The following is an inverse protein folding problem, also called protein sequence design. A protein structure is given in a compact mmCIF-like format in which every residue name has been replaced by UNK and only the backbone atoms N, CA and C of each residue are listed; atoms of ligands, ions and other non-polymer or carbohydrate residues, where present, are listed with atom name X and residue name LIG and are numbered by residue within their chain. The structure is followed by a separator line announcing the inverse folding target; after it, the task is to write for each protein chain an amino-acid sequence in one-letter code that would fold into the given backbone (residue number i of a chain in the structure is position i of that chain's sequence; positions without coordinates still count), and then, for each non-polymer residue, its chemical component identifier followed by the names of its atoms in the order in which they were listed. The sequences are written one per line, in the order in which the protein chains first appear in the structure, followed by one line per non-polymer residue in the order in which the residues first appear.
data_IF_638041446617
#
_entry.id   IF_638041446617
#
_cell.length_a   1.000
_cell.length_b   1.000
_cell.length_c   1.000
_cell.angle_alpha   90.00
_cell.angle_beta   90.00
_cell.angle_gamma   90.00
#
_symmetry.space_group_name_H-M   'P 1'
#
loop_
_entity.id
_entity.type
_entity.pdbx_description
1 polymer ?
#
# COMPACT_ATOMS: atom_id res chain seq x y z
N UNK A 1 -4.07 7.74 -5.37
CA UNK A 1 -2.80 8.07 -6.48
C UNK A 1 -2.05 6.77 -6.87
N UNK A 2 -1.65 5.94 -6.59
CA UNK A 2 -0.63 4.62 -6.73
C UNK A 2 -1.75 3.70 -7.04
N UNK A 3 -3.12 3.83 -6.78
CA UNK A 3 -4.00 2.80 -6.89
C UNK A 3 -4.50 2.69 -8.38
N UNK A 4 -4.40 3.92 -9.00
CA UNK A 4 -4.81 3.78 -10.56
C UNK A 4 -3.35 3.52 -11.30
N UNK A 5 -2.37 3.08 -10.79
CA UNK A 5 -1.16 2.67 -11.92
C UNK A 5 -1.20 1.33 -12.37
N UNK A 6 -2.38 0.21 -11.91
CA UNK A 6 -2.72 -0.82 -12.08
C UNK A 6 -3.40 -1.18 -13.14
N UNK A 7 -4.81 -0.07 -13.29
CA UNK A 7 -5.67 0.18 -14.58
C UNK A 7 -5.37 0.85 -15.35
N UNK A 8 -4.00 1.83 -15.20
CA UNK A 8 -3.66 2.29 -15.91
C UNK A 8 -2.30 1.57 -17.00
N UNK A 9 -1.71 0.70 -16.21
CA UNK A 9 -0.34 0.54 -17.07
C UNK A 9 -1.15 -0.89 -17.68
N UNK A 10 -2.80 -0.92 -17.72
CA UNK A 10 -3.24 -2.60 -18.91
C UNK A 10 -4.12 -1.44 -19.84
N UNK A 11 -3.83 -0.13 -19.71
CA UNK A 11 -4.87 0.60 -20.55
C UNK A 11 -3.55 1.09 -21.62
N UNK A 12 -2.37 1.17 -21.10
CA UNK A 12 -0.86 1.85 -21.71
C UNK A 12 -0.73 0.54 -22.89
N UNK A 13 -0.35 -0.41 -21.97
CA UNK A 13 -0.11 -1.75 -22.37
C UNK A 13 -1.06 -1.98 -24.34
N UNK A 14 -2.32 -1.94 -23.83
CA UNK A 14 -3.17 -1.95 -25.29
C UNK A 14 -2.65 -0.72 -26.00
N UNK A 15 -3.00 0.68 -25.49
CA UNK A 15 -2.44 1.58 -26.14
C UNK A 15 -0.95 1.99 -27.26
N UNK A 16 -0.12 1.52 -26.52
CA UNK A 16 1.18 1.18 -26.83
C UNK A 16 1.79 -0.07 -27.88
N UNK A 17 0.46 -0.98 -27.75
CA UNK A 17 1.13 -2.45 -28.07
C UNK A 17 2.63 -3.12 -27.47
N UNK A 18 2.61 -2.81 -25.98
CA UNK A 18 3.44 -3.11 -25.05
C UNK A 18 3.89 -4.72 -24.82
N UNK A 19 5.06 -5.46 -24.95
CA UNK A 19 4.62 -6.53 -24.08
C UNK A 19 4.45 -6.71 -22.55
N UNK A 20 4.16 -7.82 -22.09
CA UNK A 20 3.44 -7.77 -20.38
C UNK A 20 4.90 -7.61 -18.99
N UNK A 21 6.01 -8.26 -20.14
CA UNK A 21 7.15 -7.40 -19.49
C UNK A 21 7.15 -5.94 -19.10
N UNK A 22 7.24 -5.09 -20.12
CA UNK A 22 7.22 -3.57 -20.61
C UNK A 22 5.97 -3.30 -19.30
N UNK A 23 5.13 -3.33 -19.48
CA UNK A 23 3.50 -2.87 -18.91
C UNK A 23 4.19 -2.79 -17.39
N UNK A 24 4.86 -4.49 -16.91
CA UNK A 24 4.62 -4.50 -15.43
C UNK A 24 5.76 -3.80 -15.16
N UNK A 25 6.82 -3.01 -15.73
CA UNK A 25 7.98 -2.19 -15.34
C UNK A 25 7.54 -1.00 -14.64
N UNK A 26 6.31 -0.57 -15.10
CA UNK A 26 5.46 0.45 -14.73
C UNK A 26 5.52 0.79 -12.91
N UNK A 27 4.59 -0.64 -13.09
CA UNK A 27 3.64 -0.39 -11.47
C UNK A 27 5.20 -0.78 -10.54
N UNK A 28 6.22 -1.37 -11.19
CA UNK A 28 7.32 -1.53 -10.05
C UNK A 28 8.33 -0.87 -9.97
N UNK A 29 8.63 0.34 -10.86
CA UNK A 29 8.58 1.19 -10.42
C UNK A 29 8.52 2.35 -9.30
N UNK A 30 6.87 2.53 -9.53
CA UNK A 30 6.18 2.91 -8.11
C UNK A 30 7.07 2.27 -6.94
N UNK A 31 6.96 0.80 -6.52
CA UNK A 31 7.35 0.57 -5.43
C UNK A 31 8.92 0.43 -5.36
N UNK A 32 10.14 0.42 -6.54
CA UNK A 32 11.44 1.15 -6.31
C UNK A 32 11.54 2.04 -5.37
N UNK A 33 10.69 3.30 -5.90
CA UNK A 33 10.78 4.95 -5.60
C UNK A 33 10.45 4.53 -4.14
N UNK A 34 9.56 4.02 -3.28
CA UNK A 34 9.60 3.82 -1.64
C UNK A 34 10.94 3.10 -1.22
N UNK A 35 12.06 2.21 -1.90
CA UNK A 35 13.04 1.86 -1.40
C UNK A 35 14.37 2.91 -1.52
N UNK A 36 13.81 4.23 -1.92
CA UNK A 36 15.28 5.01 -2.21
C UNK A 36 14.53 6.31 -1.31
N UNK A 37 13.42 6.82 -1.55
CA UNK A 37 13.09 8.14 -1.24
C UNK A 37 12.26 8.07 0.30
N UNK A 38 12.17 7.15 0.67
CA UNK A 38 11.57 6.85 2.06
C UNK A 38 12.41 7.91 3.42
N UNK A 39 13.39 7.07 3.11
CA UNK A 39 14.35 7.45 4.48
C UNK A 39 15.07 9.12 3.90
N UNK A 40 15.31 9.26 2.64
CA UNK A 40 15.27 10.97 2.45
C UNK A 40 14.27 12.17 3.03
N UNK A 41 13.25 11.44 2.58
CA UNK A 41 12.17 12.18 3.16
C UNK A 41 12.05 12.34 4.47
N UNK A 42 12.21 11.20 5.50
CA UNK A 42 11.81 11.22 7.03
C UNK A 42 13.01 12.55 6.98
N UNK A 43 14.18 12.69 6.57
CA UNK A 43 15.49 13.57 6.66
C UNK A 43 14.69 14.91 6.49
N UNK A 44 13.85 15.37 4.93
CA UNK A 44 13.16 16.24 4.35
C UNK A 44 12.43 16.72 5.50
N UNK A 45 11.74 16.24 5.92
CA UNK A 45 10.43 16.38 6.84
C UNK A 45 11.01 17.55 8.13
N UNK A 46 12.68 16.89 8.93
CA UNK A 46 13.48 17.66 8.98
C UNK A 46 13.96 18.86 9.14
N UNK A 47 13.84 19.21 7.91
CA UNK A 47 14.47 20.64 7.43
C UNK A 47 13.66 21.39 6.95
N UNK A 48 12.24 21.18 6.31
CA UNK A 48 11.24 21.81 5.90
C UNK A 48 9.23 21.60 6.55
N UNK A 49 9.71 20.61 7.89
CA UNK A 49 9.03 20.85 8.39
C UNK A 49 7.61 19.38 7.01
N UNK A 50 6.65 19.04 8.20
CA UNK A 50 5.89 17.49 7.79
C UNK A 50 4.64 18.24 6.74
N UNK A 51 3.67 19.34 6.74
CA UNK A 51 3.31 19.75 6.55
C UNK A 51 3.43 20.34 4.47
N UNK A 52 4.85 20.97 5.16
CA UNK A 52 5.18 20.96 3.83
C UNK A 52 5.73 20.17 3.29
N UNK A 53 6.43 19.08 3.57
CA UNK A 53 6.33 17.82 2.70
C UNK A 53 5.57 17.14 1.81
N UNK A 54 4.11 17.62 3.22
CA UNK A 54 3.00 16.43 2.34
C UNK A 54 2.44 17.38 0.86
N UNK A 55 2.97 18.93 1.20
CA UNK A 55 2.12 19.81 0.03
C UNK A 55 3.62 19.35 -0.79
N UNK A 56 4.66 18.96 -0.62
CA UNK A 56 4.99 18.95 -1.92
C UNK A 56 5.24 17.42 -2.64
N UNK A 57 4.40 16.59 -1.95
CA UNK A 57 4.30 15.34 -2.61
C UNK A 57 3.07 15.70 -3.12
N UNK A 58 1.87 16.09 -2.71
CA UNK A 58 1.13 16.18 -3.53
C UNK A 58 1.32 16.91 -4.96
N UNK A 59 2.45 17.86 -4.82
CA UNK A 59 3.03 18.82 -5.81
C UNK A 59 3.12 17.77 -7.22
N UNK A 60 4.23 17.40 -6.55
CA UNK A 60 5.28 15.88 -7.50
C UNK A 60 4.11 15.08 -8.14
N UNK A 61 2.93 14.57 -7.66
CA UNK A 61 1.94 13.90 -8.03
C UNK A 61 1.38 14.29 -9.26
N UNK A 62 0.73 15.91 -8.70
CA UNK A 62 0.16 16.16 -9.70
C UNK A 62 0.64 16.38 -10.93
N UNK A 63 2.01 16.93 -10.91
CA UNK A 63 2.76 17.30 -11.83
C UNK A 63 3.26 15.82 -12.53
N UNK A 64 3.40 14.54 -12.32
CA UNK A 64 3.17 13.09 -13.00
C UNK A 64 1.81 12.96 -13.63
N UNK A 65 0.73 13.45 -13.10
CA UNK A 65 -0.63 13.13 -13.64
C UNK A 65 -0.65 14.07 -15.32
N UNK A 66 0.08 14.98 -14.89
CA UNK A 66 -0.18 16.04 -15.98
C UNK A 66 1.06 15.39 -17.64
N UNK A 67 2.17 14.57 -17.22
CA UNK A 67 2.61 13.84 -18.48
C UNK A 67 1.80 13.33 -19.06
N UNK A 68 1.58 12.20 -19.10
CA UNK A 68 0.43 11.29 -19.66
C UNK A 68 -0.49 11.87 -20.55
N UNK A 69 -1.31 13.20 -20.29
CA UNK A 69 -1.54 14.53 -21.39
C UNK A 69 -0.71 15.11 -22.28
N UNK A 70 0.34 14.83 -22.27
CA UNK A 70 1.47 15.63 -22.84
C UNK A 70 2.10 14.74 -24.36
N UNK A 71 1.89 13.67 -24.04
CA UNK A 71 2.19 12.55 -25.24
C UNK A 71 1.97 10.97 -25.00
N UNK A 72 2.18 10.30 -25.82
CA UNK A 72 1.87 9.06 -25.46
C UNK A 72 3.13 8.15 -26.05
N UNK A 73 4.48 8.42 -25.94
CA UNK A 73 5.59 7.51 -25.50
C UNK A 73 5.38 6.67 -24.13
N UNK A 74 6.08 5.26 -24.45
CA UNK A 74 6.50 4.44 -23.64
C UNK A 74 7.41 5.33 -22.25
N UNK A 75 8.11 5.97 -22.74
CA UNK A 75 9.63 7.07 -22.12
C UNK A 75 8.90 7.69 -21.23
N UNK A 76 7.64 8.17 -21.64
CA UNK A 76 6.99 9.60 -21.02
C UNK A 76 6.13 8.91 -19.78
N UNK A 77 5.73 7.59 -19.98
CA UNK A 77 4.63 6.73 -19.35
C UNK A 77 5.57 6.70 -18.37
N UNK A 78 6.82 6.02 -18.37
CA UNK A 78 8.36 5.72 -17.65
C UNK A 78 7.88 6.71 -16.64
N UNK A 79 8.63 7.54 -17.41
CA UNK A 79 8.62 9.04 -15.87
C UNK A 79 7.40 9.67 -15.44
N UNK A 80 6.20 9.45 -16.19
CA UNK A 80 5.20 9.91 -15.18
C UNK A 80 4.71 8.51 -13.84
N UNK A 81 5.08 7.32 -14.34
CA UNK A 81 4.60 6.47 -13.48
C UNK A 81 6.11 6.53 -12.38
N UNK A 82 7.18 7.14 -12.90
CA UNK A 82 8.59 7.29 -11.81
C UNK A 82 8.58 8.35 -10.65
N UNK A 83 7.89 9.38 -11.54
CA UNK A 83 7.26 10.81 -10.23
C UNK A 83 6.27 10.23 -9.36
N UNK A 84 5.29 9.22 -10.08
CA UNK A 84 4.06 9.05 -9.29
C UNK A 84 4.75 8.53 -7.76
N UNK A 85 5.78 7.38 -8.17
CA UNK A 85 6.43 6.90 -7.45
C UNK A 85 6.95 7.67 -6.43
N UNK A 86 7.96 8.49 -6.73
CA UNK A 86 8.62 9.41 -6.14
C UNK A 86 7.54 10.82 -5.02
N UNK A 87 6.42 11.14 -5.80
CA UNK A 87 5.54 11.78 -5.11
C UNK A 87 4.68 10.72 -3.94
N UNK A 88 4.64 9.66 -4.02
CA UNK A 88 3.72 8.72 -3.30
C UNK A 88 4.35 8.22 -2.03
N UNK A 89 5.62 8.06 -2.13
CA UNK A 89 7.02 7.74 -1.32
C UNK A 89 7.41 8.95 -0.09
N UNK A 90 7.14 10.16 -0.47
CA UNK A 90 7.30 11.72 -0.21
C UNK A 90 6.20 11.29 0.50
N UNK A 91 4.23 11.47 0.62
CA UNK A 91 3.29 11.21 0.58
C UNK A 91 3.50 10.38 2.27
N UNK A 92 3.41 9.22 1.34
CA UNK A 92 3.26 8.20 2.62
C UNK A 92 4.24 8.12 3.82
N UNK A 93 5.52 8.91 3.38
CA UNK A 93 6.32 8.72 5.00
C UNK A 93 6.25 10.28 5.25
N UNK A 94 5.90 11.38 5.10
CA UNK A 94 5.14 12.79 5.31
C UNK A 94 4.03 12.81 6.01
N UNK A 95 2.82 12.25 5.63
CA UNK A 95 1.50 12.40 5.65
C UNK A 95 1.28 11.59 7.46
N UNK A 96 1.80 10.14 7.28
CA UNK A 96 1.67 9.79 8.81
C UNK A 96 2.17 10.28 10.14
N UNK A 97 2.98 10.79 10.10
CA UNK A 97 3.73 11.69 11.28
C UNK A 97 2.80 12.83 11.31
N UNK A 98 2.36 13.38 10.14
CA UNK A 98 1.87 14.76 10.03
C UNK A 98 0.35 14.27 10.92
N UNK A 99 -0.17 13.44 10.36
CA UNK A 99 -1.83 12.68 11.25
C UNK A 99 -1.09 13.05 12.84
N UNK A 100 -0.17 11.79 13.10
CA UNK A 100 0.47 11.51 14.98
C UNK A 100 0.44 12.80 15.77
N UNK A 101 0.36 14.17 14.86
CA UNK A 101 1.26 14.89 15.37
C UNK A 101 -0.47 15.79 15.40
N UNK A 102 -1.50 15.82 15.49
CA UNK A 102 -2.63 16.11 15.08
C UNK A 102 -3.59 15.15 16.14
N UNK A 103 -3.71 13.96 16.19
CA UNK A 103 -4.41 13.25 16.49
C UNK A 103 -3.98 12.96 18.31
N UNK A 104 -5.16 13.40 18.59
CA UNK A 104 -5.65 12.86 20.34
C UNK A 104 -5.98 11.91 21.05
N UNK A 105 -6.42 10.76 19.82
CA UNK A 105 -6.61 9.49 20.24
C UNK A 105 -5.64 8.51 19.63
N UNK A 106 -6.84 7.37 19.25
CA UNK A 106 -6.22 5.90 18.90
C UNK A 106 -5.40 6.44 17.44
N UNK A 107 -4.06 6.17 17.26
CA UNK A 107 -3.29 6.69 16.30
C UNK A 107 -3.58 5.38 14.90
N UNK A 108 -3.05 4.24 15.53
CA UNK A 108 -3.88 3.36 15.02
C UNK A 108 -5.12 3.13 14.39
N UNK A 109 -6.13 3.60 15.04
CA UNK A 109 -7.76 3.63 14.41
C UNK A 109 -7.69 5.20 13.39
N UNK A 110 -7.04 5.74 13.38
CA UNK A 110 -7.03 7.00 12.50
C UNK A 110 -6.19 6.54 11.34
N UNK A 111 -5.10 5.90 11.36
CA UNK A 111 -4.26 5.92 10.02
C UNK A 111 -4.96 4.62 9.19
N UNK A 112 -5.91 3.59 10.32
CA UNK A 112 -6.36 2.31 9.62
C UNK A 112 -7.47 2.95 8.94
N UNK A 113 -8.52 3.92 9.50
CA UNK A 113 -9.55 5.02 8.31
C UNK A 113 -9.00 5.81 7.17
N UNK A 114 -7.76 6.68 7.85
CA UNK A 114 -6.60 6.53 6.27
C UNK A 114 -6.49 5.34 5.18
N UNK A 115 -6.18 4.23 5.66
CA UNK A 115 -5.89 2.94 4.40
C UNK A 115 -8.01 2.54 4.23
N UNK A 116 -9.02 3.05 4.74
CA UNK A 116 -10.40 3.15 4.47
C UNK A 116 -10.35 3.77 3.29
N UNK A 117 -10.33 5.24 3.44
CA UNK A 117 -10.73 6.28 2.45
C UNK A 117 -9.55 6.03 1.00
N UNK A 118 -8.47 5.37 1.52
CA UNK A 118 -7.69 5.14 0.27
C UNK A 118 -7.76 4.02 -0.57
N UNK A 119 -9.37 3.09 0.13
CA UNK A 119 -9.55 2.19 -0.45
C UNK A 119 -10.55 2.04 -1.32
N UNK A 120 -11.57 2.97 -0.95
CA UNK A 120 -12.61 3.88 -1.61
C UNK A 120 -11.99 4.20 -2.93
N UNK A 121 -10.82 5.02 -2.94
CA UNK A 121 -10.23 5.77 -4.00
C UNK A 121 -9.61 4.41 -5.31
N UNK A 122 -9.68 3.74 -4.93
CA UNK A 122 -9.22 2.44 -5.56
C UNK A 122 -9.53 1.29 -5.88
N UNK A 123 -11.06 1.46 -5.14
CA UNK A 123 -11.81 0.30 -6.04
C UNK A 123 -12.76 1.45 -6.98
N UNK A 124 -12.98 3.60 -7.05
CA UNK A 124 -13.21 3.71 -7.89
C UNK A 124 -12.69 4.25 -9.58
N UNK A 125 -11.51 4.04 -9.14
CA UNK A 125 -10.22 4.40 -10.63
C UNK A 125 -10.95 3.43 -11.45
N UNK A 126 -11.04 2.20 -11.72
CA UNK A 126 -11.42 1.16 -12.82
C UNK A 126 -12.74 1.97 -13.11
N UNK A 127 -14.02 2.29 -12.29
CA UNK A 127 -14.67 2.62 -13.06
C UNK A 127 -14.62 4.24 -13.64
N UNK A 128 -14.00 5.00 -13.43
CA UNK A 128 -13.43 6.11 -13.76
C UNK A 128 -12.78 6.07 -14.82
N UNK A 129 -12.04 4.83 -14.98
CA UNK A 129 -11.21 4.78 -16.46
C UNK A 129 -12.39 3.77 -17.39
N UNK A 130 -12.93 2.96 -17.18
CA UNK A 130 -13.98 2.49 -18.19
C UNK A 130 -15.37 3.19 -18.44
N UNK A 131 -15.65 4.56 -17.63
CA UNK A 131 -16.45 5.47 -18.04
C UNK A 131 -15.61 6.14 -18.66
N UNK A 132 -14.31 6.55 -19.01
CA UNK A 132 -13.73 7.63 -19.99
C UNK A 132 -13.62 6.41 -21.32
N UNK A 133 -13.69 5.37 -21.04
CA UNK A 133 -12.95 4.47 -22.23
C UNK A 133 -13.67 4.37 -23.52
N UNK A 134 -15.42 4.15 -22.68
CA UNK A 134 -16.44 3.66 -23.34
C UNK A 134 -17.43 4.90 -23.20
N UNK A 135 -17.76 6.06 -22.70
CA UNK A 135 -18.94 7.13 -22.42
C UNK A 135 -19.28 7.75 -23.89
N UNK A 136 -20.55 7.85 -24.68
CA UNK A 136 -20.55 8.76 -25.40
C UNK A 136 -20.44 9.72 -24.91
N UNK A 137 -20.70 10.57 -23.59
CA UNK A 137 -20.50 11.97 -23.08
C UNK A 137 -19.22 12.62 -23.53
N UNK A 138 -19.03 14.15 -24.01
CA UNK A 138 -17.33 14.51 -24.28
C UNK A 138 -16.75 14.48 -23.08
N UNK A 139 -15.92 13.70 -22.63
CA UNK A 139 -15.06 13.80 -21.93
C UNK A 139 -13.67 14.18 -22.47
N UNK A 140 -13.63 15.35 -23.17
CA UNK A 140 -12.28 15.98 -23.52
C UNK A 140 -11.60 14.81 -24.84
N UNK A 141 -11.96 13.70 -24.92
CA UNK A 141 -11.53 13.10 -26.75
C UNK A 141 -10.20 12.32 -25.80
N UNK A 142 -9.87 12.04 -24.42
CA UNK A 142 -9.40 11.61 -23.41
C UNK A 142 -9.22 10.11 -23.31
N UNK A 143 -10.14 9.55 -23.96
CA UNK A 143 -10.46 7.99 -23.41
C UNK A 143 -10.39 7.68 -21.60
N UNK A 144 -10.01 6.73 -21.24
CA UNK A 144 -9.44 6.26 -20.47
C UNK A 144 -8.08 7.28 -19.46
N UNK A 145 -7.76 8.21 -20.24
CA UNK A 145 -6.93 9.03 -19.50
C UNK A 145 -7.39 10.32 -18.90
N UNK A 146 -9.04 10.38 -19.19
CA UNK A 146 -9.71 11.14 -17.81
C UNK A 146 -9.55 11.16 -16.34
N UNK A 147 -8.41 9.55 -16.17
CA UNK A 147 -8.45 9.53 -14.96
C UNK A 147 -7.26 10.54 -14.42
N UNK A 148 -5.84 10.92 -15.05
CA UNK A 148 -5.37 11.85 -15.03
C UNK A 148 -5.84 13.53 -14.67
N UNK A 149 -6.86 14.03 -15.48
CA UNK A 149 -7.27 15.17 -15.23
C UNK A 149 -8.18 15.00 -13.87
N UNK A 150 -8.67 14.17 -13.60
CA UNK A 150 -9.87 14.14 -12.13
C UNK A 150 -9.12 13.71 -11.18
N UNK A 151 -7.84 12.93 -11.07
CA UNK A 151 -6.86 12.94 -10.08
C UNK A 151 -6.08 14.13 -10.14
N UNK A 152 -5.30 14.90 -10.95
CA UNK A 152 -4.86 16.38 -10.97
C UNK A 152 -5.92 17.45 -9.96
N UNK A 153 -7.33 17.65 -10.18
CA UNK A 153 -7.95 18.47 -9.72
C UNK A 153 -7.97 18.09 -8.30
N UNK A 154 -7.99 17.05 -8.15
CA UNK A 154 -8.01 16.47 -6.37
C UNK A 154 -7.00 16.63 -6.03
N UNK A 155 -5.94 16.34 -6.46
CA UNK A 155 -4.85 16.80 -5.67
C UNK A 155 -4.21 18.22 -5.95
N UNK A 156 -4.99 19.32 -6.48
CA UNK A 156 -5.00 20.36 -6.29
C UNK A 156 -5.67 21.07 -5.56
N UNK A 157 -7.14 20.65 -5.57
CA UNK A 157 -8.26 20.55 -4.35
C UNK A 157 -7.33 20.29 -2.77
N UNK A 158 -6.56 19.28 -2.85
CA UNK A 158 -5.76 18.90 -1.53
C UNK A 158 -4.70 19.12 -1.18
N UNK A 159 -3.85 20.36 -2.05
CA UNK A 159 -3.11 20.67 -1.87
C UNK A 159 -3.55 22.13 -1.38
N UNK A 160 -4.58 23.05 -2.02
CA UNK A 160 -5.63 24.03 -1.24
C UNK A 160 -5.83 24.06 -0.04
N UNK A 161 -7.08 23.00 0.19
CA UNK A 161 -7.04 22.85 1.53
C UNK A 161 -6.10 22.35 2.66
N UNK A 162 -5.15 22.07 2.24
CA UNK A 162 -4.15 21.75 3.37
C UNK A 162 -2.84 23.25 3.59
N UNK A 163 -2.83 23.68 2.61
CA UNK A 163 -2.36 25.31 2.55
C UNK A 163 -2.80 26.31 3.42
N UNK A 164 -4.39 26.21 3.23
CA UNK A 164 -4.94 27.00 4.28
C UNK A 164 -5.42 26.69 5.63
N UNK A 165 -5.08 25.14 5.70
CA UNK A 165 -5.16 24.77 7.22
C UNK A 165 -4.29 25.31 8.09
N UNK A 166 -4.36 25.64 9.02
CA UNK A 166 -3.36 26.24 10.63
C UNK A 166 -2.76 24.82 11.36
N UNK A 167 -1.71 24.17 11.30
CA UNK A 167 -1.41 23.09 11.34
C UNK A 167 0.25 23.48 12.90
N UNK A 168 0.02 23.40 13.54
CA UNK A 168 1.39 23.38 14.81
C UNK A 168 1.65 22.46 14.55
N UNK A 169 3.14 22.59 13.87
CA UNK A 169 4.18 21.08 14.00
C UNK A 169 4.73 21.18 15.32
N UNK A 170 5.17 19.64 15.99
CA UNK A 170 6.12 20.32 16.97
C UNK A 170 7.07 20.47 16.52
N UNK A 171 8.08 20.97 16.87
CA UNK A 171 10.10 21.20 16.87
C UNK A 171 10.32 20.18 16.54
N UNK A 172 11.24 19.95 15.06
CA UNK A 172 11.80 18.80 15.17
C UNK A 172 12.97 18.74 15.61
N UNK A 173 13.43 17.53 15.95
CA UNK A 173 14.92 17.52 16.46
C UNK A 173 16.27 17.98 15.50
N UNK A 174 17.11 18.34 15.83
CA UNK A 174 18.61 18.25 14.62
C UNK A 174 18.35 17.40 13.88
N UNK A 175 18.35 17.61 12.54
CA UNK A 175 18.34 17.08 11.74
C UNK A 175 19.50 15.76 11.57
N UNK A 176 18.75 14.80 10.99
CA UNK A 176 19.65 13.32 11.40
C UNK A 176 20.06 13.17 10.12
N UNK A 177 21.49 12.53 9.97
CA UNK A 177 22.25 11.92 9.12
C UNK A 177 21.90 10.81 8.48
N UNK A 178 22.23 10.18 7.15
CA UNK A 178 21.23 8.94 7.06
C UNK A 178 21.44 7.98 7.26
N UNK A 179 23.18 7.83 7.98
CA UNK A 179 23.74 6.77 8.92
C UNK A 179 22.63 6.68 10.26
N UNK A 180 22.23 7.66 10.87
CA UNK A 180 21.61 8.14 11.74
C UNK A 180 20.00 7.70 11.55
N UNK A 181 19.68 7.72 10.47
CA UNK A 181 18.40 6.89 10.13
C UNK A 181 18.37 5.53 10.92
N UNK A 182 19.20 4.78 9.80
CA UNK A 182 20.06 3.49 9.23
C UNK A 182 19.98 2.69 10.80
N UNK A 183 20.46 3.73 11.82
CA UNK A 183 21.22 3.00 12.97
C UNK A 183 19.95 2.98 13.62
N UNK A 184 18.64 3.55 14.29
CA UNK A 184 17.65 2.88 14.79
C UNK A 184 16.70 1.70 14.56
N UNK A 185 17.14 1.33 13.12
CA UNK A 185 17.21 -0.20 13.23
C UNK A 185 17.83 -1.09 13.76
N UNK A 186 19.27 -0.61 15.08
CA UNK A 186 19.73 -1.21 16.09
C UNK A 186 18.50 -1.31 16.96
N UNK A 187 17.58 -0.36 17.18
CA UNK A 187 16.57 -0.62 17.98
C UNK A 187 15.64 -2.02 17.82
N UNK A 188 15.47 -3.11 18.37
CA UNK A 188 14.70 -4.51 18.06
C UNK A 188 13.31 -3.98 17.83
N UNK A 189 12.55 -3.30 18.62
CA UNK A 189 11.46 -3.03 18.48
C UNK A 189 10.84 -2.45 16.86
N UNK A 190 11.76 -1.74 16.52
CA UNK A 190 11.72 -0.83 15.63
C UNK A 190 11.68 -1.36 14.40
N UNK A 191 13.47 -2.58 14.33
CA UNK A 191 13.62 -3.56 13.54
C UNK A 191 12.77 -4.64 13.25
N UNK A 192 12.08 -4.77 14.44
CA UNK A 192 10.52 -5.63 13.89
C UNK A 192 9.41 -5.19 13.49
N UNK A 193 9.35 -4.00 13.61
CA UNK A 193 7.93 -3.07 13.37
C UNK A 193 8.20 -3.06 11.90
N UNK A 194 9.36 -2.96 11.56
CA UNK A 194 10.35 -2.91 9.92
C UNK A 194 9.96 -4.38 9.30
N UNK A 195 10.34 -4.88 9.50
CA UNK A 195 10.23 -6.29 8.63
C UNK A 195 8.10 -6.52 9.20
N UNK A 196 7.89 -6.59 10.16
CA UNK A 196 6.04 -6.87 10.22
C UNK A 196 5.34 -6.41 9.40
N UNK A 197 5.95 -4.69 8.64
CA UNK A 197 5.28 -3.99 7.44
C UNK A 197 5.51 -4.85 6.00
N UNK A 198 7.16 -5.31 6.57
CA UNK A 198 7.43 -5.98 4.92
C UNK A 198 6.85 -7.35 5.25
N UNK A 199 6.55 -8.07 6.09
CA UNK A 199 5.29 -9.40 5.71
C UNK A 199 4.24 -8.90 5.88
N UNK A 200 3.65 -8.01 6.38
CA UNK A 200 2.20 -7.33 5.96
C UNK A 200 1.69 -7.10 4.45
N UNK A 201 3.30 -6.81 3.65
CA UNK A 201 2.89 -5.91 2.04
C UNK A 201 2.83 -7.15 1.90
N UNK A 202 4.18 -8.30 2.37
CA UNK A 202 4.47 -9.45 1.35
C UNK A 202 3.22 -10.20 1.32
N UNK A 203 2.43 -10.09 2.56
CA UNK A 203 0.88 -11.04 2.16
C UNK A 203 0.12 -10.39 1.66
N UNK A 204 -0.43 -9.35 1.19
CA UNK A 204 -0.85 -8.53 0.95
C UNK A 204 -0.91 -8.61 -0.83
N UNK A 205 0.02 -8.02 -1.42
CA UNK A 205 0.72 -8.26 -2.41
C UNK A 205 0.30 -9.87 -3.06
N UNK A 206 1.41 -10.28 -1.90
CA UNK A 206 0.98 -11.64 -2.55
C UNK A 206 0.02 -12.40 -2.72
N UNK A 207 -1.19 -11.96 -1.52
CA UNK A 207 -2.68 -12.96 -2.06
C UNK A 207 -3.20 -12.09 -3.30
N UNK A 208 -3.10 -11.18 -3.42
CA UNK A 208 -3.81 -10.26 -5.06
C UNK A 208 -2.80 -11.04 -6.27
N UNK A 209 -1.63 -11.50 -6.12
CA UNK A 209 -1.31 -11.80 -7.42
C UNK A 209 -1.31 -14.22 -7.02
N UNK A 210 -1.68 -13.95 -6.43
CA UNK A 210 -1.93 -15.73 -6.25
C UNK A 210 -3.07 -16.38 -6.07
N UNK A 211 -4.08 -15.27 -5.22
CA UNK A 211 -5.34 -16.10 -5.58
C UNK A 211 -6.34 -16.40 -6.78
N UNK A 212 -5.71 -15.89 -7.76
CA UNK A 212 -6.86 -16.16 -8.95
C UNK A 212 -5.62 -16.98 -9.38
N UNK A 213 -4.59 -17.39 -9.23
CA UNK A 213 -3.94 -18.73 -9.91
C UNK A 213 -4.23 -19.72 -8.69
N UNK A 214 -4.40 -19.79 -7.89
CA UNK A 214 -4.89 -21.12 -6.84
C UNK A 214 -6.01 -21.54 -7.41
N UNK A 215 -7.00 -20.80 -7.80
CA UNK A 215 -8.41 -20.64 -8.53
C UNK A 215 -8.77 -21.54 -9.73
N UNK A 216 -7.75 -20.91 -10.30
CA UNK A 216 -7.26 -21.74 -11.85
C UNK A 216 -6.57 -22.98 -11.73
N UNK A 217 -5.64 -23.06 -11.23
CA UNK A 217 -4.82 -24.34 -10.31
C UNK A 217 -5.61 -25.27 -10.01
N UNK A 218 -6.69 -25.19 -9.01
CA UNK A 218 -7.16 -26.35 -8.08
C UNK A 218 -8.75 -26.83 -8.80
N UNK A 219 -9.44 -25.57 -9.48
CA UNK A 219 -10.59 -25.64 -9.67
C UNK A 219 -10.92 -25.42 -11.07
N UNK A 220 -9.77 -25.35 -12.08
CA UNK A 220 -10.06 -25.22 -13.59
C UNK A 220 -11.36 -23.90 -14.20
N UNK A 221 -10.88 -23.22 -13.06
CA UNK A 221 -11.44 -22.23 -13.05
C UNK A 221 -11.15 -20.79 -14.31
N UNK A 222 -11.36 -20.38 -15.06
CA UNK A 222 -11.31 -19.97 -16.46
C UNK A 222 -10.74 -18.35 -15.92
N UNK A 223 -9.83 -17.87 -16.20
CA UNK A 223 -9.26 -16.16 -15.83
C UNK A 223 -10.08 -15.35 -15.43
N UNK A 224 -11.46 -15.32 -15.72
CA UNK A 224 -12.45 -14.12 -15.78
C UNK A 224 -12.77 -14.90 -14.67
N UNK A 225 -13.19 -15.52 -14.25
CA UNK A 225 -13.95 -16.38 -13.07
C UNK A 225 -12.94 -16.22 -12.20
N UNK A 226 -11.94 -16.08 -12.16
CA UNK A 226 -10.54 -16.41 -10.99
C UNK A 226 -10.36 -14.75 -11.02
N UNK A 227 -10.78 -13.86 -11.58
CA UNK A 227 -10.15 -12.21 -10.96
C UNK A 227 -10.90 -11.95 -9.85
N UNK A 228 -12.30 -12.62 -10.13
CA UNK A 228 -13.32 -12.39 -8.79
C UNK A 228 -12.42 -12.57 -7.35
N UNK A 229 -11.36 -13.23 -7.09
CA UNK A 229 -10.76 -13.36 -6.00
C UNK A 229 -10.04 -12.10 -5.62
N UNK A 230 -9.35 -11.47 -6.18
CA UNK A 230 -8.73 -10.17 -6.49
C UNK A 230 -9.85 -9.15 -5.69
N UNK A 231 -11.01 -8.84 -6.37
CA UNK A 231 -12.26 -8.13 -5.76
C UNK A 231 -13.07 -8.96 -4.37
N UNK A 232 -13.18 -9.81 -4.20
CA UNK A 232 -12.84 -10.64 -2.65
C UNK A 232 -11.82 -9.92 -1.87
N UNK A 233 -10.89 -9.96 -1.98
CA UNK A 233 -10.12 -9.77 -1.56
C UNK A 233 -10.12 -7.99 -0.58
N UNK A 234 -10.11 -7.60 -1.55
CA UNK A 234 -10.48 -5.74 -1.86
C UNK A 234 -11.28 -5.79 -0.79
N UNK A 235 -12.87 -6.21 -1.12
CA UNK A 235 -14.18 -6.22 -0.13
C UNK A 235 -13.83 -6.29 1.05
N UNK A 236 -13.22 -7.44 1.55
CA UNK A 236 -12.52 -7.82 2.51
C UNK A 236 -11.33 -6.97 3.59
N UNK A 237 -11.14 -6.38 2.90
CA UNK A 237 -9.88 -5.37 3.03
C UNK A 237 -10.78 -3.96 3.49
N UNK A 238 -11.20 -3.70 2.72
CA UNK A 238 -12.12 -2.38 2.88
C UNK A 238 -13.19 -2.13 4.36
N UNK A 239 -13.88 -3.51 4.18
CA UNK A 239 -15.04 -3.94 5.79
C UNK A 239 -14.27 -3.97 6.68
N UNK A 240 -12.68 -4.76 6.63
CA UNK A 240 -11.94 -4.58 7.70
C UNK A 240 -10.89 -3.54 8.10
N UNK A 241 -10.76 -2.25 7.10
CA UNK A 241 -9.99 -1.62 7.47
C UNK A 241 -11.63 -0.19 8.29
N UNK A 242 -12.61 -0.61 7.84
CA UNK A 242 -13.59 0.14 8.04
C UNK A 242 -14.06 0.04 9.91
N UNK A 243 -14.25 -1.09 9.92
CA UNK A 243 -14.62 -1.95 11.10
C UNK A 243 -13.80 -2.08 11.54
N UNK A 244 -12.25 -2.26 11.70
CA UNK A 244 -11.13 -1.91 12.85
C UNK A 244 -10.87 -0.44 13.20
N UNK A 245 -10.98 0.56 12.46
CA UNK A 245 -10.99 1.87 12.95
C UNK A 245 -11.66 2.14 14.10
N UNK A 246 -12.92 1.69 13.63
CA UNK A 246 -14.19 1.50 15.16
C UNK A 246 -13.84 0.88 16.38
N UNK A 247 -13.07 -0.53 15.80
CA UNK A 247 -13.01 -1.51 16.93
C UNK A 247 -11.78 -0.98 17.78
N UNK A 248 -10.52 -0.74 17.21
CA UNK A 248 -9.42 -0.65 17.41
C UNK A 248 -9.61 0.85 18.58
N UNK A 249 -10.63 1.33 18.70
CA UNK A 249 -11.06 2.37 20.06
C UNK A 249 -11.45 2.11 21.06
N UNK A 250 -12.16 0.76 20.85
CA UNK A 250 -12.64 -0.15 22.28
C UNK A 250 -12.07 -1.26 22.40
N UNK A 251 -10.58 -1.65 21.56
CA UNK A 251 -10.34 -2.42 22.59
C UNK A 251 -8.81 -2.51 21.89
N UNK A 252 -7.72 -3.24 23.04
CA UNK A 252 -6.39 -3.28 22.77
C UNK A 252 -6.06 -3.32 21.40
N UNK A 253 -4.76 -2.76 20.69
CA UNK A 253 -4.17 -3.29 19.85
C UNK A 253 -3.58 -4.43 19.60
N UNK A 254 -2.59 -4.97 21.14
CA UNK A 254 -2.28 -6.42 20.77
C UNK A 254 -3.65 -7.27 20.77
N UNK A 255 -4.71 -7.11 21.18
CA UNK A 255 -5.63 -8.32 21.49
C UNK A 255 -6.52 -8.17 19.92
N UNK A 256 -6.37 -6.98 18.84
CA UNK A 256 -6.62 -6.89 17.79
C UNK A 256 -5.95 -7.67 16.98
N UNK A 257 -4.82 -6.96 16.98
CA UNK A 257 -3.30 -7.67 16.03
C UNK A 257 -3.55 -9.05 16.25
N UNK A 258 -3.62 -9.73 17.29
CA UNK A 258 -3.56 -11.07 17.61
C UNK A 258 -5.20 -11.83 17.16
N UNK A 259 -6.32 -11.17 17.07
CA UNK A 259 -7.36 -11.61 16.15
C UNK A 259 -6.61 -11.52 14.75
N UNK A 260 -6.19 -10.85 14.30
CA UNK A 260 -5.78 -10.34 12.73
C UNK A 260 -4.71 -11.71 12.38
N UNK A 261 -3.88 -11.38 13.02
CA UNK A 261 -2.65 -12.57 12.76
C UNK A 261 -3.46 -14.09 12.87
N UNK A 262 -4.56 -14.51 13.58
CA UNK A 262 -5.23 -15.54 13.93
C UNK A 262 -6.03 -15.96 12.28
N UNK A 263 -6.18 -15.05 12.37
CA UNK A 263 -6.90 -14.90 11.22
C UNK A 263 -6.50 -15.21 9.78
N UNK A 264 -5.36 -14.38 9.71
CA UNK A 264 -4.36 -14.92 8.44
C UNK A 264 -3.60 -15.92 8.28
N UNK A 265 -3.60 -16.71 9.49
CA UNK A 265 -3.13 -18.25 9.79
C UNK A 265 -3.89 -18.79 9.78
N UNK A 266 -5.35 -18.95 9.61
CA UNK A 266 -6.40 -20.13 9.19
C UNK A 266 -6.57 -19.45 8.10
N UNK A 267 -6.36 -18.43 7.03
CA UNK A 267 -6.41 -18.46 5.84
C UNK A 267 -5.34 -18.84 5.00
N UNK A 268 -4.19 -19.25 5.83
CA UNK A 268 -3.24 -19.55 4.85
C UNK A 268 -3.03 -21.25 5.23
N UNK A 269 -3.60 -21.74 6.34
CA UNK A 269 -4.36 -23.19 5.86
C UNK A 269 -4.83 -23.32 4.99
N UNK A 270 -6.74 -22.69 4.62
CA UNK A 270 -7.11 -22.63 4.23
C UNK A 270 -6.87 -23.07 2.60
N UNK A 271 -6.08 -21.83 2.00
CA UNK A 271 -5.47 -21.46 1.24
C UNK A 271 -3.98 -22.42 0.45
N UNK A 272 -3.62 -23.22 1.28
CA UNK A 272 -2.39 -24.55 1.54
C UNK A 272 -3.06 -25.54 1.32
N UNK A 273 -4.56 -25.98 1.70
CA UNK A 273 -5.00 -27.51 1.88
C UNK A 273 -6.38 -27.72 0.99
N UNK A 274 -7.00 -26.36 0.87
CA UNK A 274 -8.22 -26.41 0.56
C UNK A 274 -8.38 -27.06 -0.86
N UNK A 275 -9.45 -27.91 -1.77
CA UNK A 275 -9.95 -27.88 -2.92
C UNK A 275 -11.24 -27.66 -3.16
N UNK A 276 -12.10 -27.17 -2.35
CA UNK A 276 -13.47 -26.39 -2.37
C UNK A 276 -13.39 -25.05 -2.66
N UNK A 277 -14.05 -24.46 -3.52
CA UNK A 277 -14.42 -22.68 -4.08
C UNK A 277 -14.70 -22.15 -2.41
N UNK A 278 -15.78 -22.55 -2.05
CA UNK A 278 -16.19 -21.83 -0.69
C UNK A 278 -14.94 -22.04 0.62
N UNK A 279 -13.98 -23.46 0.81
CA UNK A 279 -12.87 -22.32 1.52
C UNK A 279 -11.85 -21.81 1.18
N UNK A 280 -11.90 -21.77 -0.32
CA UNK A 280 -10.80 -21.44 -0.59
C UNK A 280 -10.73 -19.61 -1.05
N UNK A 281 -12.45 -18.96 -1.04
CA UNK A 281 -13.03 -17.88 -1.06
C UNK A 281 -13.16 -17.26 0.54
N UNK A 282 -13.77 -18.10 1.41
CA UNK A 282 -13.31 -17.86 2.76
C UNK A 282 -11.95 -17.96 3.39
N UNK A 283 -10.88 -18.32 2.64
CA UNK A 283 -9.46 -18.59 3.10
C UNK A 283 -8.76 -16.49 2.58
N UNK A 284 -9.00 -16.03 1.19
CA UNK A 284 -8.97 -15.23 0.42
C UNK A 284 -9.88 -14.00 1.60
N UNK A 285 -11.14 -13.90 2.02
CA UNK A 285 -12.12 -13.25 2.73
C UNK A 285 -10.89 -12.79 3.99
N UNK A 286 -10.58 -13.72 4.84
CA UNK A 286 -10.15 -13.90 6.04
C UNK A 286 -8.80 -13.30 5.40
N UNK A 287 -7.99 -13.27 4.67
CA UNK A 287 -6.16 -12.60 4.78
C UNK A 287 -6.95 -11.38 4.21
N UNK A 288 -7.94 -10.72 3.63
CA UNK A 288 -8.28 -9.19 2.87
C UNK A 288 -8.73 -8.97 4.27
N UNK A 289 -9.67 -9.30 5.37
CA UNK A 289 -10.19 -8.58 6.45
C UNK A 289 -8.65 -8.67 7.74
N UNK A 290 -8.05 -10.15 7.83
CA UNK A 290 -7.00 -9.68 9.07
C UNK A 290 -6.18 -8.88 8.78
N UNK A 291 -5.77 -8.93 7.25
CA UNK A 291 -4.24 -8.09 7.21
C UNK A 291 -4.79 -6.23 6.99
N UNK A 292 -5.96 -6.06 6.90
CA UNK A 292 -6.59 -5.12 6.90
C UNK A 292 -5.33 -3.61 7.82
N UNK A 293 -5.59 -4.33 9.04
CA UNK A 293 -5.31 -3.21 9.79
C UNK A 293 -3.58 -3.32 10.24
N UNK A 294 -2.95 -4.21 10.15
CA UNK A 294 -1.69 -4.70 10.20
C UNK A 294 -0.46 -3.55 10.36
N UNK A 295 -0.94 -2.89 8.92
CA UNK A 295 0.73 -1.77 9.02
C UNK A 295 0.14 -0.55 9.70
N UNK A 296 -1.21 -0.12 10.03
CA UNK A 296 -1.40 0.46 10.96
C UNK A 296 -0.87 0.90 12.45
N UNK A 297 -1.45 -0.39 12.56
CA UNK A 297 -0.76 -0.77 14.19
C UNK A 297 0.78 -0.69 13.99
N UNK A 298 1.50 -1.89 13.46
CA UNK A 298 3.03 -1.93 13.41
C UNK A 298 3.83 -0.40 12.93
N UNK A 299 2.84 0.55 12.12
CA UNK A 299 3.31 2.35 12.11
C UNK A 299 2.82 2.76 13.65
N UNK A 300 1.82 3.27 13.79
CA UNK A 300 1.36 3.61 15.18
C UNK A 300 2.62 2.84 16.35
N UNK A 301 2.78 1.90 16.49
CA UNK A 301 3.49 1.60 17.62
C UNK A 301 4.63 2.03 17.29
N UNK A 302 5.30 2.08 16.28
CA UNK A 302 6.74 1.73 15.89
C UNK A 302 6.91 3.68 16.29
N UNK A 303 6.05 4.52 15.84
CA UNK A 303 5.95 6.00 15.98
C UNK A 303 5.78 6.18 17.33
N UNK A 304 4.95 5.89 18.28
CA UNK A 304 4.97 5.77 19.38
C UNK A 304 5.64 5.43 20.48
N UNK A 305 6.81 4.56 20.39
CA UNK A 305 8.09 3.66 20.76
C UNK A 305 9.15 4.69 20.77
N UNK A 306 9.55 5.57 19.99
CA UNK A 306 10.33 6.97 19.90
C UNK A 306 9.82 8.01 19.27
N UNK A 307 9.16 9.08 20.06
CA UNK A 307 8.12 9.98 19.85
C UNK A 307 9.81 11.11 19.48
N UNK A 308 10.60 10.81 19.86
CA UNK A 308 11.88 12.06 19.15
C UNK A 308 11.99 12.11 17.33
N UNK A 309 12.08 10.95 17.17
CA UNK A 309 12.56 10.21 15.90
C UNK A 309 11.13 10.17 14.57
N UNK A 310 10.04 10.72 15.32
CA UNK A 310 8.98 10.16 14.39
C UNK A 310 9.18 10.35 12.86
N UNK A 311 9.92 11.09 12.58
CA UNK A 311 10.41 11.39 10.96
C UNK A 311 10.85 10.40 10.61
N UNK A 312 12.28 10.33 10.32
CA UNK A 312 13.31 8.73 10.53
C UNK A 312 12.33 7.49 10.13
N UNK A 313 11.92 7.25 11.67
CA UNK A 313 11.03 6.07 11.84
C UNK A 313 10.16 5.90 10.49
N UNK A 314 9.50 7.00 10.49
CA UNK A 314 8.01 6.93 9.36
C UNK A 314 8.71 6.53 8.05
N UNK A 315 9.96 7.09 7.67
CA UNK A 315 11.03 6.49 6.32
C UNK A 315 11.24 5.46 6.47
N UNK A 316 11.79 4.94 7.46
CA UNK A 316 12.30 3.67 7.69
C UNK A 316 10.85 2.26 7.47
N UNK A 317 9.78 2.46 8.15
CA UNK A 317 8.94 2.18 8.15
C UNK A 317 7.85 1.86 6.52
N UNK A 318 7.75 2.65 6.16
CA UNK A 318 7.76 2.87 4.47
C UNK A 318 8.53 2.44 3.78
N UNK A 319 9.75 2.70 4.16
CA UNK A 319 11.12 1.83 3.28
C UNK A 319 10.27 0.28 3.42
N UNK A 320 9.20 -0.31 4.30
CA UNK A 320 9.30 -1.45 4.69
C UNK A 320 8.46 -2.33 3.34
N UNK A 321 7.86 -0.94 2.47
CA UNK A 321 6.48 -1.69 1.54
C UNK A 321 7.43 -2.14 0.38
N UNK A 322 8.89 -1.91 0.40
CA UNK A 322 9.68 -2.86 -0.55
C UNK A 322 9.60 -4.80 -0.13
N UNK A 323 9.19 -4.46 0.57
CA UNK A 323 8.18 -6.14 0.99
C UNK A 323 7.02 -6.79 -0.40
N UNK A 324 6.52 -5.64 -0.58
CA UNK A 324 5.09 -6.10 -1.82
C UNK A 324 6.83 -6.11 -2.89
N UNK A 325 7.80 -6.33 -3.66
CA UNK A 325 8.68 -7.15 -4.24
C UNK A 325 9.65 -7.79 -4.16
N UNK A 326 9.92 -8.40 -2.53
CA UNK A 326 10.72 -9.18 -2.10
C UNK A 326 9.86 -10.57 -1.98
N UNK A 327 8.82 -10.50 -1.62
CA UNK A 327 7.93 -11.28 -1.49
C UNK A 327 7.07 -12.35 -2.53
N UNK A 328 6.89 -11.51 -3.56
CA UNK A 328 6.56 -11.62 -5.35
C UNK A 328 7.68 -12.79 -5.83
N UNK A 329 9.14 -12.25 -5.54
CA UNK A 329 10.16 -12.68 -6.06
C UNK A 329 10.16 -13.87 -5.46
N UNK A 330 10.26 -14.32 -4.61
CA UNK A 330 10.16 -15.24 -3.70
C UNK A 330 9.35 -16.56 -4.05
N UNK A 331 7.97 -16.09 -3.89
CA UNK A 331 6.49 -16.39 -4.79
C UNK A 331 6.61 -17.28 -5.64
N UNK A 332 7.58 -16.24 -7.10
CA UNK A 332 8.01 -16.98 -8.20
C UNK A 332 8.73 -18.01 -8.26
N UNK A 333 9.56 -18.13 -7.54
CA UNK A 333 10.76 -19.14 -7.21
C UNK A 333 10.36 -20.86 -6.70
N UNK A 334 9.49 -20.39 -5.71
CA UNK A 334 8.54 -21.11 -4.65
C UNK A 334 7.15 -21.63 -6.14
N UNK A 335 6.82 -21.13 -6.42
CA UNK A 335 5.71 -21.78 -7.13
C UNK A 335 6.41 -22.36 -8.46
N UNK A 336 7.39 -22.10 -8.85
CA UNK A 336 8.14 -23.23 -9.90
C UNK A 336 7.96 -24.21 -9.91
N UNK A 337 8.59 -24.49 -7.90
CA UNK A 337 8.69 -25.64 -7.59
C UNK A 337 7.66 -26.26 -7.47
N UNK A 338 6.47 -25.66 -6.60
CA UNK A 338 5.61 -26.54 -6.01
C UNK A 338 3.91 -26.16 -6.41
N UNK A 339 4.10 -24.71 -7.60
CA UNK A 339 3.08 -24.76 -8.12
C UNK A 339 2.11 -23.28 -7.02
N UNK A 340 1.29 -23.43 -6.82
CA UNK A 340 0.49 -22.24 -6.15
C UNK A 340 0.56 -22.76 -4.78
N UNK A 341 0.98 -23.77 -4.11
CA UNK A 341 1.58 -24.10 -2.75
C UNK A 341 2.55 -23.52 -2.42
N UNK A 342 3.51 -23.25 -3.55
CA UNK A 342 5.01 -22.64 -2.96
C UNK A 342 5.00 -20.86 -2.71
N UNK A 343 3.78 -19.85 -3.56
CA UNK A 343 3.27 -19.24 -2.86
C UNK A 343 3.13 -18.67 -1.85
N UNK A 344 1.72 -19.38 -1.63
CA UNK A 344 1.31 -19.51 -0.09
C UNK A 344 2.04 -20.05 0.85
N UNK A 345 3.42 -20.72 0.61
CA UNK A 345 4.22 -20.77 1.92
C UNK A 345 4.93 -19.76 1.93
N UNK A 346 5.23 -19.29 1.23
CA UNK A 346 6.30 -18.19 1.25
C UNK A 346 5.61 -17.13 2.03
N UNK A 347 3.90 -16.64 1.66
CA UNK A 347 2.87 -15.70 2.36
C UNK A 347 3.16 -16.28 4.05
N UNK A 348 2.76 -17.99 3.86
CA UNK A 348 2.92 -18.44 5.40
C UNK A 348 4.23 -18.02 6.29
N UNK A 349 5.23 -18.03 5.49
CA UNK A 349 6.20 -17.23 6.59
C UNK A 349 5.74 -16.10 6.89
N UNK A 350 5.55 -15.20 6.14
CA UNK A 350 5.17 -13.98 6.90
C UNK A 350 3.87 -13.84 8.20
N UNK A 351 3.29 -14.74 7.64
CA UNK A 351 1.79 -15.11 8.65
C UNK A 351 2.73 -15.30 10.12
N UNK A 352 3.84 -16.40 10.22
CA UNK A 352 3.89 -16.90 11.29
C UNK A 352 5.13 -15.22 11.60
N UNK A 353 6.05 -14.90 11.21
CA UNK A 353 6.69 -13.69 11.74
C UNK A 353 5.58 -12.83 12.56
N UNK A 354 4.12 -12.37 11.90
CA UNK A 354 3.44 -11.61 12.27
C UNK A 354 3.01 -12.13 13.24
N UNK A 355 2.45 -13.56 13.75
CA UNK A 355 2.21 -14.54 15.04
C UNK A 355 3.52 -13.96 15.84
N UNK A 356 4.99 -13.91 15.60
CA UNK A 356 6.10 -13.56 16.77
C UNK A 356 5.84 -12.53 17.33
N UNK A 357 5.78 -11.19 16.39
CA UNK A 357 5.34 -9.97 16.20
C UNK A 357 4.62 -9.85 17.42
N UNK A 358 3.08 -10.15 17.34
CA UNK A 358 1.95 -10.34 18.44
C UNK A 358 2.71 -10.18 20.07
N UNK A 359 3.55 -10.52 20.38
CA UNK A 359 4.17 -10.75 21.76
C UNK A 359 4.92 -9.70 22.27
N UNK A 360 5.10 -9.14 20.88
CA UNK A 360 5.97 -7.65 21.22
C UNK A 360 5.16 -6.57 20.98
N UNK A 361 3.33 -6.62 20.58
CA UNK A 361 3.01 -5.77 20.44
C UNK A 361 2.20 -5.40 21.99
N UNK A 362 2.13 -3.87 21.80
CA UNK A 362 1.73 -3.44 23.20
C UNK A 362 0.52 -2.95 23.39
N UNK A 363 0.20 -3.35 24.77
CA UNK A 363 -1.33 -2.92 24.80
C UNK A 363 -2.12 -2.10 24.45
#
# INVERSE_FOLDING_TARGET
FVDLVGIASNYVQQDLGLTHAQANIMPSLVFFWFLIFSVPTGMLMNKIGRKKTVLLSILVTVLSLILPLCGESYAMMLCAFSLLGIGNALMQTSLNPLVSNIVTGNLSSTLTFGQFVKAIASFLAPYIAMWGATAAIPHMGLGWKVLFPIYAIIGIVAILALAFTSIHEEPVAKGSSFAQCFKLLGNPFILLSFLGIMCHVGVDVGTNTTAPKILIERLGMTLNEAAFATSLYFIFRTIGCLSGSAILRLIPEKVFFAISVCMIIAAMILLAVSHSQAALYTGIALVGFGNSNIFSICFAQALNHDPEHKNEISGLMIMGLFGGTIFPLGMGVMSDIMGSLGAVLVMAVGALYLSFLTIKIRA
#
